data_IF_604886247085
#
_entry.id   IF_604886247085
#
_cell.length_a   1.000
_cell.length_b   1.000
_cell.length_c   1.000
_cell.angle_alpha   90.00
_cell.angle_beta   90.00
_cell.angle_gamma   90.00
#
_symmetry.space_group_name_H-M   'P 1'
#
loop_
_entity.id
_entity.type
_entity.pdbx_description
1 polymer ?
#
# COMPACT_ATOMS: atom_id res chain seq x y z
N UNK A 1 67.58 24.34 -49.57
CA UNK A 1 67.08 24.71 -47.45
C UNK A 1 65.72 25.06 -47.36
N UNK A 2 64.83 25.78 -47.71
CA UNK A 2 63.22 26.22 -47.55
C UNK A 2 62.71 25.04 -47.28
N UNK A 3 62.52 23.87 -48.12
CA UNK A 3 61.63 23.25 -48.41
C UNK A 3 61.03 21.79 -47.11
N UNK A 4 62.59 21.82 -46.41
CA UNK A 4 62.94 21.01 -45.17
C UNK A 4 62.14 21.43 -43.99
N UNK A 5 62.75 23.20 -44.17
CA UNK A 5 61.63 23.50 -42.76
C UNK A 5 59.97 23.50 -43.24
N UNK A 6 59.78 23.96 -44.23
CA UNK A 6 58.05 23.81 -44.18
C UNK A 6 57.31 22.44 -43.70
N UNK A 7 58.71 21.91 -44.47
CA UNK A 7 57.89 20.32 -43.81
C UNK A 7 57.53 20.06 -42.24
N UNK A 8 58.97 20.34 -41.74
CA UNK A 8 58.81 20.34 -40.18
C UNK A 8 57.86 21.14 -39.41
N UNK A 9 57.50 22.39 -39.97
CA UNK A 9 56.34 23.33 -39.64
C UNK A 9 55.20 23.30 -40.12
N UNK A 10 54.81 22.20 -41.04
CA UNK A 10 53.58 21.94 -41.05
C UNK A 10 52.98 20.43 -39.97
N UNK A 11 54.45 19.48 -40.21
CA UNK A 11 53.76 19.05 -38.60
C UNK A 11 53.71 19.16 -37.56
N UNK A 12 54.47 20.38 -37.05
CA UNK A 12 54.21 21.05 -35.75
C UNK A 12 52.47 21.60 -36.05
N UNK A 13 52.37 22.02 -36.51
CA UNK A 13 50.84 22.86 -36.85
C UNK A 13 50.13 21.35 -36.51
N UNK A 14 50.00 20.29 -37.83
CA UNK A 14 49.10 19.57 -37.47
C UNK A 14 49.35 18.91 -36.09
N UNK A 15 50.23 18.49 -35.10
CA UNK A 15 50.23 17.96 -33.68
C UNK A 15 49.68 18.45 -33.20
N UNK A 16 49.56 20.19 -33.24
CA UNK A 16 49.51 21.39 -32.44
C UNK A 16 47.73 21.13 -32.35
N UNK A 17 47.40 21.10 -33.18
CA UNK A 17 45.66 21.64 -33.67
C UNK A 17 45.09 19.86 -33.24
N UNK A 18 45.95 18.64 -33.19
CA UNK A 18 45.36 17.40 -33.10
C UNK A 18 45.27 17.22 -31.53
N UNK A 19 46.35 17.58 -30.90
CA UNK A 19 46.05 17.61 -29.34
C UNK A 19 45.42 18.55 -28.48
N UNK A 20 45.20 20.31 -29.49
CA UNK A 20 43.70 21.27 -28.85
C UNK A 20 42.79 19.91 -29.04
N UNK A 21 42.75 19.79 -30.71
CA UNK A 21 40.91 18.95 -30.59
C UNK A 21 40.73 18.15 -29.98
N UNK A 22 41.84 17.05 -29.79
CA UNK A 22 41.66 15.97 -28.30
C UNK A 22 41.16 16.22 -27.30
N UNK A 23 42.04 17.36 -26.53
CA UNK A 23 41.70 17.93 -25.32
C UNK A 23 40.27 18.45 -25.42
N UNK A 24 39.52 19.07 -26.31
CA UNK A 24 38.64 19.81 -26.19
C UNK A 24 37.20 18.77 -26.48
N UNK A 25 37.48 17.40 -27.37
CA UNK A 25 36.64 16.32 -27.21
C UNK A 25 36.23 15.97 -25.83
N UNK A 26 37.56 15.72 -24.93
CA UNK A 26 37.85 15.35 -24.03
C UNK A 26 37.27 15.76 -22.81
N UNK A 27 37.35 17.29 -22.93
CA UNK A 27 36.25 18.61 -21.80
C UNK A 27 34.82 18.03 -22.32
N UNK A 28 34.22 18.31 -23.68
CA UNK A 28 33.23 18.17 -23.87
C UNK A 28 32.32 16.92 -23.34
N UNK A 29 33.22 15.58 -23.69
CA UNK A 29 32.59 14.81 -23.53
C UNK A 29 32.86 14.30 -21.62
N UNK A 30 33.34 15.19 -21.23
CA UNK A 30 33.23 15.04 -19.44
C UNK A 30 31.99 15.71 -19.04
N UNK A 31 31.56 17.48 -19.53
CA UNK A 31 31.06 17.87 -19.53
C UNK A 31 29.27 17.11 -20.18
N UNK A 32 29.32 16.97 -20.78
CA UNK A 32 28.45 16.13 -21.33
C UNK A 32 27.43 14.86 -20.42
N UNK A 33 28.84 14.34 -20.08
CA UNK A 33 29.17 12.95 -19.43
C UNK A 33 28.42 12.90 -18.05
N UNK A 34 28.50 13.91 -17.12
CA UNK A 34 28.53 14.41 -15.81
C UNK A 34 27.03 15.21 -15.83
N UNK A 35 26.83 15.69 -17.04
CA UNK A 35 25.33 16.38 -16.97
C UNK A 35 24.28 15.38 -16.90
N UNK A 36 24.35 14.34 -18.22
CA UNK A 36 23.89 13.72 -18.52
C UNK A 36 23.16 12.76 -16.68
N UNK A 37 24.12 12.31 -16.15
CA UNK A 37 23.90 11.13 -15.11
C UNK A 37 23.32 11.94 -14.16
N UNK A 38 23.13 13.08 -13.94
CA UNK A 38 22.77 13.97 -13.27
C UNK A 38 21.58 14.20 -13.66
N UNK A 39 20.96 14.44 -14.84
CA UNK A 39 19.61 14.67 -15.00
C UNK A 39 18.88 13.28 -15.16
N UNK A 40 19.88 12.17 -15.73
CA UNK A 40 18.84 11.04 -15.73
C UNK A 40 18.88 10.30 -14.12
N UNK A 41 19.55 11.11 -13.18
CA UNK A 41 19.61 10.43 -11.91
C UNK A 41 18.27 11.36 -11.42
N UNK A 42 18.04 12.29 -11.55
CA UNK A 42 17.29 13.39 -10.99
C UNK A 42 16.01 12.87 -11.60
N UNK A 43 15.86 12.23 -12.85
CA UNK A 43 14.06 12.02 -13.69
C UNK A 43 14.21 11.25 -12.97
N UNK A 44 14.73 9.58 -12.92
CA UNK A 44 14.24 8.44 -11.91
C UNK A 44 14.10 8.72 -10.70
N UNK A 45 14.56 9.63 -9.81
CA UNK A 45 13.96 9.55 -8.66
C UNK A 45 13.03 10.48 -8.69
N UNK A 46 12.52 11.88 -9.40
CA UNK A 46 11.12 12.48 -9.47
C UNK A 46 10.11 11.34 -9.78
N UNK A 47 10.43 10.22 -10.95
CA UNK A 47 9.25 9.67 -11.86
C UNK A 47 8.78 8.81 -10.80
N UNK A 48 10.29 7.95 -9.86
CA UNK A 48 9.79 6.92 -8.43
C UNK A 48 9.09 7.51 -7.24
N UNK A 49 9.64 8.92 -6.99
CA UNK A 49 8.88 10.00 -6.02
C UNK A 49 7.29 9.68 -6.35
N UNK A 50 7.07 9.97 -7.65
CA UNK A 50 5.59 10.63 -7.92
C UNK A 50 4.58 9.37 -8.41
N UNK A 51 5.49 8.20 -8.82
CA UNK A 51 4.76 7.02 -8.68
C UNK A 51 4.75 6.55 -6.89
N UNK A 52 5.34 6.37 -5.93
CA UNK A 52 4.97 6.26 -4.49
C UNK A 52 3.93 6.92 -4.09
N UNK A 53 4.16 8.42 -4.06
CA UNK A 53 2.81 9.36 -4.24
C UNK A 53 1.74 9.04 -4.58
N UNK A 54 1.78 8.66 -5.99
CA UNK A 54 0.60 8.08 -6.53
C UNK A 54 -0.43 6.95 -6.21
N UNK A 55 0.67 5.82 -5.98
CA UNK A 55 0.05 4.81 -5.29
C UNK A 55 -0.06 4.54 -3.53
N UNK A 56 0.36 5.39 -3.10
CA UNK A 56 0.28 5.75 -1.27
C UNK A 56 -1.24 6.45 -1.58
N UNK A 57 -1.38 7.11 -2.74
CA UNK A 57 -2.77 7.86 -2.40
C UNK A 57 -3.88 6.88 -3.04
N UNK A 58 -3.94 5.87 -3.55
CA UNK A 58 -4.67 4.95 -4.15
C UNK A 58 -5.08 3.79 -2.75
N UNK A 59 -4.14 4.07 -2.02
CA UNK A 59 -4.02 3.44 -0.81
C UNK A 59 -4.80 3.71 0.20
N UNK A 60 -4.54 5.21 0.71
CA UNK A 60 -5.35 5.84 1.06
C UNK A 60 -6.87 5.53 1.36
N UNK A 61 -6.76 6.29 -0.60
CA UNK A 61 -8.39 6.04 -0.97
C UNK A 61 -9.25 4.95 -0.77
N UNK A 62 -8.80 3.54 -0.61
CA UNK A 62 -8.96 2.36 -0.73
C UNK A 62 -9.51 2.16 1.40
N UNK A 63 -8.26 2.52 1.74
CA UNK A 63 -8.86 2.61 3.16
C UNK A 63 -9.91 3.20 3.73
N UNK A 64 -10.01 4.77 3.43
CA UNK A 64 -11.08 5.44 3.61
C UNK A 64 -12.06 4.71 3.35
N UNK A 65 -12.60 4.39 1.92
CA UNK A 65 -13.49 3.52 1.41
C UNK A 65 -13.91 2.06 1.78
N UNK A 66 -12.69 1.65 2.78
CA UNK A 66 -12.99 0.25 3.36
C UNK A 66 -13.34 0.70 4.59
N UNK A 67 -13.55 2.26 4.93
CA UNK A 67 -13.78 2.51 6.61
C UNK A 67 -14.85 3.12 6.26
N UNK A 68 -15.96 3.42 5.55
CA UNK A 68 -17.22 4.01 4.93
C UNK A 68 -17.92 2.72 4.97
N UNK A 69 -17.80 1.70 4.98
CA UNK A 69 -18.08 0.11 3.94
C UNK A 69 -18.33 -0.14 5.31
N UNK A 70 -17.52 -0.09 6.27
CA UNK A 70 -17.51 -1.10 7.54
C UNK A 70 -18.43 -0.26 8.76
N UNK A 71 -18.80 0.99 8.57
CA UNK A 71 -19.42 1.81 9.46
C UNK A 71 -20.98 1.72 8.50
N UNK A 72 -21.25 1.68 7.35
CA UNK A 72 -22.37 1.27 7.26
C UNK A 72 -22.79 -0.50 7.14
N UNK A 73 -22.12 -1.38 7.49
CA UNK A 73 -22.68 -2.60 8.36
C UNK A 73 -22.83 -2.47 9.46
N UNK A 74 -21.96 -1.42 10.37
CA UNK A 74 -21.96 -1.65 11.81
C UNK A 74 -23.51 -0.99 12.21
N UNK A 75 -23.91 0.49 11.39
CA UNK A 75 -24.97 1.10 11.23
C UNK A 75 -26.21 -0.14 10.80
N UNK A 76 -26.56 -0.85 10.47
CA UNK A 76 -27.70 -1.95 9.63
C UNK A 76 -28.49 -2.00 10.94
N UNK A 77 -29.65 -2.29 10.53
CA UNK A 77 -30.63 -2.74 11.87
C UNK A 77 -30.71 -4.35 12.09
N UNK A 78 -29.66 -5.13 11.38
CA UNK A 78 -29.81 -5.92 11.43
C UNK A 78 -28.56 -6.30 12.60
N UNK A 79 -27.63 -5.78 12.54
CA UNK A 79 -26.47 -5.84 13.17
C UNK A 79 -26.99 -5.27 14.99
N UNK A 80 -27.92 -4.21 14.91
CA UNK A 80 -28.34 -3.71 16.41
C UNK A 80 -29.20 -4.83 16.65
N UNK A 81 -30.19 -4.95 15.78
CA UNK A 81 -31.06 -6.08 16.72
C UNK A 81 -30.28 -7.51 17.26
N UNK A 82 -29.56 -7.96 15.92
CA UNK A 82 -28.58 -9.05 16.74
C UNK A 82 -28.20 -9.02 18.15
N UNK A 83 -27.14 -7.67 18.04
CA UNK A 83 -26.31 -7.31 18.91
C UNK A 83 -27.60 -6.85 20.59
N UNK A 84 -28.96 -6.53 20.39
CA UNK A 84 -29.68 -6.58 21.39
C UNK A 84 -29.71 -8.17 22.33
N UNK A 85 -30.03 -8.83 21.18
CA UNK A 85 -30.66 -9.88 21.60
C UNK A 85 -30.31 -11.26 21.04
N UNK A 86 -28.69 -11.41 21.09
CA UNK A 86 -28.11 -12.42 20.40
C UNK A 86 -28.39 -14.35 20.26
N UNK A 87 -29.31 -14.63 21.39
CA UNK A 87 -29.91 -15.76 21.38
C UNK A 87 -31.09 -16.34 20.44
N UNK A 88 -31.86 -14.55 19.97
CA UNK A 88 -32.78 -14.99 18.82
C UNK A 88 -32.23 -15.70 17.69
N UNK A 89 -32.82 -16.66 17.53
CA UNK A 89 -32.38 -17.49 15.62
C UNK A 89 -32.98 -16.73 14.92
N UNK A 90 -33.76 -15.79 15.11
CA UNK A 90 -34.64 -15.23 13.69
C UNK A 90 -33.64 -14.20 13.57
N UNK A 91 -33.30 -13.26 14.33
CA UNK A 91 -32.25 -11.75 14.48
C UNK A 91 -31.15 -12.54 14.22
N UNK A 92 -30.85 -13.82 14.40
CA UNK A 92 -29.03 -14.37 14.14
C UNK A 92 -29.12 -14.64 12.48
N UNK A 93 -30.19 -15.38 11.99
CA UNK A 93 -30.50 -16.17 10.15
C UNK A 93 -30.44 -14.36 9.45
N UNK A 94 -31.42 -13.61 10.38
CA UNK A 94 -31.40 -12.71 9.11
C UNK A 94 -29.72 -11.63 9.00
N UNK A 95 -29.26 -11.80 10.13
CA UNK A 95 -27.84 -11.13 10.60
C UNK A 95 -26.63 -11.49 9.74
N UNK A 96 -26.67 -13.04 9.69
CA UNK A 96 -26.33 -13.81 8.97
C UNK A 96 -26.16 -13.94 7.62
N UNK A 97 -27.55 -13.72 7.15
CA UNK A 97 -27.68 -12.83 5.29
C UNK A 97 -27.61 -11.95 5.22
N UNK A 98 -27.52 -10.61 5.94
CA UNK A 98 -27.28 -9.43 5.64
C UNK A 98 -25.62 -9.51 5.91
N UNK A 99 -24.87 -10.40 6.33
CA UNK A 99 -23.51 -10.50 6.80
C UNK A 99 -23.24 -10.95 4.93
N UNK A 100 -23.51 -11.76 4.92
CA UNK A 100 -23.49 -12.50 3.26
C UNK A 100 -23.91 -11.23 2.71
N UNK A 101 -24.49 -11.18 2.16
CA UNK A 101 -25.13 -10.03 1.13
C UNK A 101 -24.56 -8.76 1.24
N UNK A 102 -24.21 -8.15 2.29
CA UNK A 102 -23.43 -7.07 2.29
C UNK A 102 -21.80 -7.43 1.91
N UNK A 103 -21.08 -8.49 2.26
CA UNK A 103 -19.82 -8.69 1.75
C UNK A 103 -19.41 -9.07 0.21
N UNK A 104 -20.57 -9.89 -0.29
CA UNK A 104 -20.68 -10.14 -1.56
C UNK A 104 -20.85 -9.11 -2.78
N UNK A 105 -22.19 -7.43 -2.25
CA UNK A 105 -21.69 -6.77 -2.87
C UNK A 105 -20.46 -5.88 -3.41
N UNK A 106 -19.31 -6.15 -2.16
CA UNK A 106 -18.41 -5.54 -2.73
C UNK A 106 -16.83 -6.40 -2.88
N UNK A 107 -16.83 -7.05 -2.52
CA UNK A 107 -15.89 -8.30 -2.68
C UNK A 107 -14.20 -7.70 -2.28
N UNK A 108 -14.34 -7.22 -1.60
CA UNK A 108 -12.92 -6.40 -1.03
C UNK A 108 -12.83 -6.88 0.35
N UNK A 109 -13.62 -7.64 1.05
CA UNK A 109 -13.53 -8.42 2.21
C UNK A 109 -12.92 -9.67 2.13
N UNK A 110 -12.08 -9.91 2.89
CA UNK A 110 -11.32 -11.18 3.13
C UNK A 110 -12.27 -12.15 4.29
N UNK A 111 -12.97 -11.33 5.47
CA UNK A 111 -14.26 -12.06 6.03
C UNK A 111 -14.61 -10.97 6.60
N UNK A 112 -16.10 -10.93 6.97
CA UNK A 112 -16.75 -9.94 7.66
C UNK A 112 -17.59 -10.43 8.63
N UNK A 113 -17.70 -10.13 9.62
CA UNK A 113 -18.49 -10.82 11.10
C UNK A 113 -18.71 -9.99 11.73
N UNK A 114 -20.03 -10.36 12.91
CA UNK A 114 -20.57 -10.02 14.42
C UNK A 114 -20.26 -10.53 14.91
N UNK A 115 -19.26 -10.29 16.11
CA UNK A 115 -18.91 -10.82 17.50
C UNK A 115 -19.58 -10.24 18.57
N UNK A 116 -19.50 -10.72 20.00
CA UNK A 116 -19.66 -10.28 20.99
C UNK A 116 -18.66 -9.33 21.71
N UNK A 117 -18.92 -8.70 22.30
CA UNK A 117 -17.53 -8.38 23.08
C UNK A 117 -16.08 -8.98 23.69
N UNK A 118 -16.85 -10.46 24.15
CA UNK A 118 -16.57 -11.73 24.18
C UNK A 118 -15.16 -12.09 23.14
N UNK A 119 -16.00 -12.01 21.96
CA UNK A 119 -14.67 -12.49 20.46
C UNK A 119 -15.79 -13.65 20.39
N UNK A 120 -16.76 -13.42 20.42
CA UNK A 120 -18.08 -14.84 20.19
C UNK A 120 -18.15 -14.67 19.42
N UNK A 121 -18.26 -15.52 17.83
CA UNK A 121 -18.42 -14.87 16.58
C UNK A 121 -19.97 -15.33 16.37
N UNK A 122 -20.57 -14.45 16.27
CA UNK A 122 -22.27 -14.73 16.06
C UNK A 122 -22.60 -15.08 14.44
N UNK A 123 -21.78 -13.91 13.62
CA UNK A 123 -22.24 -14.14 12.08
C UNK A 123 -20.71 -14.09 11.18
N UNK A 124 -21.00 -14.50 10.62
CA UNK A 124 -19.80 -14.51 9.57
C UNK A 124 -19.71 -15.11 8.09
N UNK A 125 -18.92 -14.66 7.14
CA UNK A 125 -18.87 -14.96 5.68
C UNK A 125 -18.31 -16.29 5.60
N UNK A 126 -17.69 -16.93 6.36
CA UNK A 126 -16.73 -18.12 6.15
C UNK A 126 -17.72 -18.79 6.99
N UNK A 127 -19.18 -19.41 6.82
CA UNK A 127 -19.75 -20.56 8.18
C UNK A 127 -18.81 -21.42 9.04
N UNK A 128 -17.64 -21.65 8.84
CA UNK A 128 -16.59 -22.36 9.41
C UNK A 128 -16.13 -21.64 10.79
N UNK A 129 -16.49 -20.28 10.69
CA UNK A 129 -16.16 -19.46 11.74
C UNK A 129 -17.11 -18.90 12.68
N UNK A 130 -18.35 -19.52 12.62
CA UNK A 130 -19.57 -19.40 12.96
C UNK A 130 -19.07 -20.05 14.57
N UNK A 131 -19.56 -19.48 15.84
CA UNK A 131 -19.50 -20.38 17.42
C UNK A 131 -18.14 -20.25 17.63
N UNK A 132 -17.02 -19.36 17.21
CA UNK A 132 -15.67 -19.84 17.67
C UNK A 132 -15.62 -18.43 18.77
N UNK A 133 -15.29 -18.64 19.73
CA UNK A 133 -14.54 -17.51 20.44
C UNK A 133 -12.63 -17.25 19.57
N UNK A 134 -12.65 -15.65 19.25
CA UNK A 134 -11.61 -15.84 18.35
C UNK A 134 -10.32 -15.25 19.52
N UNK A 135 -10.50 -15.09 20.92
CA UNK A 135 -9.34 -14.30 21.96
C UNK A 135 -9.95 -14.74 23.27
N UNK A 136 -8.88 -14.97 23.82
CA UNK A 136 -8.85 -15.78 24.96
C UNK A 136 -7.83 -15.06 26.23
N UNK A 137 -7.99 -15.34 27.39
CA UNK A 137 -7.19 -14.61 28.31
C UNK A 137 -6.68 -13.60 28.24
N UNK A 138 -5.23 -13.02 28.02
CA UNK A 138 -4.31 -11.48 27.87
C UNK A 138 -4.96 -10.64 26.67
N UNK A 139 -5.11 -11.53 25.32
CA UNK A 139 -5.52 -11.31 24.37
C UNK A 139 -6.43 -10.76 24.28
N UNK A 140 -8.01 -11.80 24.94
CA UNK A 140 -9.14 -10.41 24.73
C UNK A 140 -9.12 -9.68 25.61
N UNK A 141 -8.25 -9.41 27.16
CA UNK A 141 -8.34 -8.43 28.36
C UNK A 141 -7.24 -7.13 27.15
N UNK A 142 -6.35 -7.26 26.75
CA UNK A 142 -6.40 -6.64 25.60
C UNK A 142 -6.79 -5.53 24.31
N UNK A 143 -7.67 -6.90 23.90
CA UNK A 143 -8.15 -6.36 22.67
C UNK A 143 -9.79 -5.31 23.48
N UNK A 144 -10.27 -5.41 24.34
CA UNK A 144 -11.57 -4.65 25.22
C UNK A 144 -10.77 -3.89 25.85
N UNK A 145 -9.85 -3.52 26.15
CA UNK A 145 -9.09 -2.11 26.88
C UNK A 145 -8.60 -1.19 25.93
N UNK A 146 -8.09 -1.75 24.25
CA UNK A 146 -7.49 -0.80 23.54
C UNK A 146 -8.29 -0.63 22.44
N UNK A 147 -9.12 -1.61 22.10
CA UNK A 147 -10.14 -1.38 20.69
C UNK A 147 -11.63 -1.22 21.16
N UNK A 148 -11.89 -1.83 21.83
CA UNK A 148 -13.86 -1.99 22.73
C UNK A 148 -13.67 -0.72 23.69
N UNK A 149 -12.87 -0.11 23.84
CA UNK A 149 -12.53 1.30 25.07
C UNK A 149 -12.83 2.41 24.35
N UNK A 150 -12.78 2.15 23.31
CA UNK A 150 -12.91 3.09 21.96
C UNK A 150 -13.99 3.82 21.51
N UNK A 151 -15.02 2.89 21.78
CA UNK A 151 -16.35 2.85 21.40
C UNK A 151 -16.04 3.80 19.88
N UNK A 152 -15.61 3.62 19.14
CA UNK A 152 -15.62 3.70 17.40
C UNK A 152 -14.55 2.78 16.53
N UNK A 153 -14.97 3.30 15.37
CA UNK A 153 -13.99 2.64 14.33
C UNK A 153 -12.96 2.32 14.61
N UNK A 154 -11.90 1.61 14.63
CA UNK A 154 -10.46 1.18 15.11
C UNK A 154 -9.83 0.12 13.69
N UNK A 155 -8.76 1.11 12.73
CA UNK A 155 -8.21 0.78 11.95
C UNK A 155 -6.94 0.17 12.46
N UNK A 156 -6.83 -1.06 12.47
CA UNK A 156 -5.20 -1.93 13.04
C UNK A 156 -4.17 -1.55 12.21
N UNK A 157 -4.28 -1.18 10.71
CA UNK A 157 -3.98 -1.05 9.57
C UNK A 157 -3.63 -2.66 9.09
N UNK A 158 -2.51 -2.47 8.24
CA UNK A 158 -2.20 -3.50 7.63
C UNK A 158 -1.24 -5.07 8.48
N UNK A 159 -2.14 -6.26 8.68
CA UNK A 159 -1.81 -7.60 9.03
C UNK A 159 -2.02 -8.31 8.51
N UNK A 160 -0.76 -9.54 8.66
CA UNK A 160 -0.73 -10.86 7.93
C UNK A 160 -1.92 -11.26 8.39
N UNK A 161 -2.92 -12.19 7.62
CA UNK A 161 -3.74 -13.16 7.85
C UNK A 161 -3.49 -14.18 8.59
N UNK A 162 -4.09 -14.64 9.46
CA UNK A 162 -3.85 -16.51 10.00
C UNK A 162 -4.06 -17.49 9.54
N UNK A 163 -5.42 -17.32 8.17
CA UNK A 163 -5.25 -18.23 7.77
C UNK A 163 -4.77 -18.72 6.13
N UNK A 164 -4.77 -17.48 5.83
CA UNK A 164 -4.64 -16.95 4.04
C UNK A 164 -3.04 -17.00 4.08
N UNK A 165 -2.30 -16.18 5.14
CA UNK A 165 -1.18 -15.74 5.39
C UNK A 165 -0.83 -14.47 4.07
N UNK A 166 -1.91 -13.88 3.78
CA UNK A 166 -1.85 -12.59 3.08
C UNK A 166 -1.68 -11.45 3.98
N UNK A 167 -1.45 -10.33 3.43
CA UNK A 167 -1.44 -8.91 3.72
C UNK A 167 -3.06 -8.47 4.04
N UNK A 168 -3.53 -8.12 4.96
CA UNK A 168 -4.97 -7.51 4.95
C UNK A 168 -5.03 -6.38 5.70
N UNK A 169 -5.99 -5.76 5.52
CA UNK A 169 -6.10 -4.45 6.13
C UNK A 169 -7.53 -4.70 6.84
#
# INVERSE_FOLDING_TARGET
>A
MKFMENKKLAARIGILTTVITLVGMTLLWLVVSTNAASVVKNDITNQMTDAVESRAAIIDEYVLSAEEYMTAFALGGEVRDLLRDPDDPVLLAQAQKYTEDFAAVKGIFEGLYIATPDTYVLTHTSQGAIGITTRSGDSLKSFQSTILAQEQLTNLGIMKSPGTGSMIL
#
